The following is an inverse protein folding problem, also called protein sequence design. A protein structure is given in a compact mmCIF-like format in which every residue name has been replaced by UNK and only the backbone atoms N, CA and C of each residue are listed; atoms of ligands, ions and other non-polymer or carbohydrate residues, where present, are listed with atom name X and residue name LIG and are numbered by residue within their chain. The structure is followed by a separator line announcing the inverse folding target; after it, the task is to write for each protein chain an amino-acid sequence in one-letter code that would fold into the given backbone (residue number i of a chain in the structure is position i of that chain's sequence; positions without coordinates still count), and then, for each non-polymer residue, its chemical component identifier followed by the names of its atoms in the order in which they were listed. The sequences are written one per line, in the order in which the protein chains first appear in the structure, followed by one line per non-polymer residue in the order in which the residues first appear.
data_IF_159302513362
#
_entry.id   IF_159302513362
#
_cell.length_a   1.000
_cell.length_b   1.000
_cell.length_c   1.000
_cell.angle_alpha   90.00
_cell.angle_beta   90.00
_cell.angle_gamma   90.00
#
_symmetry.space_group_name_H-M   'P 1'
#
loop_
_entity.id
_entity.type
_entity.pdbx_description
1 polymer ?
#
# COMPACT_ATOMS: atom_id res chain seq x y z
N UNK A 1 39.29 31.46 58.32
CA UNK A 1 39.70 30.65 57.10
C UNK A 1 38.99 29.42 56.87
N UNK A 2 37.78 29.46 58.09
CA UNK A 2 37.02 28.27 58.08
C UNK A 2 35.61 28.37 56.63
N UNK A 3 35.51 29.39 57.16
CA UNK A 3 34.21 30.38 55.80
C UNK A 3 34.57 30.08 54.08
N UNK A 4 36.09 30.56 53.72
CA UNK A 4 36.44 30.28 52.23
C UNK A 4 36.23 28.48 52.05
N UNK A 5 36.41 27.35 52.52
CA UNK A 5 36.34 26.33 52.78
C UNK A 5 35.24 25.67 52.38
N UNK A 6 33.68 26.47 52.90
CA UNK A 6 32.66 26.35 53.18
C UNK A 6 31.99 26.52 51.83
N UNK A 7 31.88 27.86 51.59
CA UNK A 7 31.57 28.06 50.30
C UNK A 7 32.03 27.56 48.96
N UNK A 8 33.71 26.93 48.94
CA UNK A 8 34.16 26.02 47.97
C UNK A 8 33.36 24.71 47.91
N UNK A 9 32.95 23.93 48.68
CA UNK A 9 32.92 23.18 49.24
C UNK A 9 30.95 22.80 48.53
N UNK A 10 30.22 24.07 48.68
CA UNK A 10 28.99 23.99 47.75
C UNK A 10 29.09 24.83 46.57
N UNK A 11 29.84 25.18 46.29
CA UNK A 11 30.07 25.24 45.20
C UNK A 11 30.59 24.56 43.96
N UNK A 12 31.60 23.18 44.69
CA UNK A 12 31.57 21.75 43.80
C UNK A 12 30.46 21.20 44.13
N UNK A 13 29.89 20.95 44.88
CA UNK A 13 28.45 20.59 45.30
C UNK A 13 27.43 20.65 44.21
N UNK A 14 27.42 21.98 44.12
CA UNK A 14 26.22 22.62 43.24
C UNK A 14 26.61 22.16 41.14
N UNK A 15 28.28 22.13 41.22
CA UNK A 15 28.51 21.77 39.61
C UNK A 15 28.01 20.73 39.43
N UNK A 16 28.31 19.47 40.88
CA UNK A 16 28.05 18.47 40.59
C UNK A 16 26.47 17.88 40.27
N UNK A 17 26.20 18.33 40.84
CA UNK A 17 24.35 18.08 40.71
C UNK A 17 24.08 18.67 39.70
N UNK A 18 24.66 19.73 39.09
CA UNK A 18 24.43 20.14 37.21
C UNK A 18 24.57 19.69 36.52
N UNK A 19 26.04 19.50 36.81
CA UNK A 19 26.29 18.07 35.56
C UNK A 19 25.84 16.90 35.89
N UNK A 20 24.63 16.27 36.57
CA UNK A 20 23.71 15.03 36.74
C UNK A 20 22.98 15.12 35.84
N UNK A 21 22.26 16.31 35.46
CA UNK A 21 21.03 17.00 35.11
C UNK A 21 21.03 16.88 33.57
N UNK A 22 22.00 16.85 32.99
CA UNK A 22 22.81 16.86 31.66
C UNK A 22 22.74 15.37 31.04
N UNK A 23 22.35 14.31 31.68
CA UNK A 23 21.84 13.01 31.12
C UNK A 23 20.35 13.64 30.60
N UNK A 24 20.55 13.94 29.04
CA UNK A 24 19.43 13.59 28.58
C UNK A 24 19.40 12.06 27.89
N UNK A 25 18.25 11.15 28.36
CA UNK A 25 18.29 9.81 27.49
C UNK A 25 18.22 10.09 26.42
N UNK A 26 18.93 10.40 24.95
CA UNK A 26 19.07 9.81 23.87
C UNK A 26 18.85 8.31 23.72
N UNK A 27 18.13 7.82 24.06
CA UNK A 27 17.52 6.41 23.30
C UNK A 27 16.60 6.95 22.44
N UNK A 28 17.22 7.28 21.21
CA UNK A 28 16.39 7.68 20.18
C UNK A 28 16.51 5.88 19.81
N UNK A 29 15.69 4.97 20.07
CA UNK A 29 15.72 3.77 19.36
C UNK A 29 15.49 3.76 17.96
N UNK A 30 16.72 3.73 17.37
CA UNK A 30 16.84 3.23 15.79
C UNK A 30 15.76 2.70 15.57
N UNK A 31 15.05 3.07 14.38
CA UNK A 31 13.52 2.72 13.61
C UNK A 31 14.53 1.58 13.13
N UNK A 32 14.03 0.21 13.57
CA UNK A 32 14.65 -0.73 12.45
C UNK A 32 14.39 -0.63 10.60
N UNK A 33 15.59 -0.99 9.73
CA UNK A 33 15.49 -0.86 8.54
C UNK A 33 15.04 -2.21 8.26
N UNK A 34 13.95 -2.01 7.72
CA UNK A 34 12.93 -3.69 6.84
C UNK A 34 13.79 -4.10 6.40
N UNK A 35 14.27 -5.66 5.78
CA UNK A 35 14.94 -6.33 4.82
C UNK A 35 14.07 -6.33 3.84
N UNK A 36 14.82 -6.84 2.52
CA UNK A 36 14.90 -6.83 1.12
C UNK A 36 12.87 -7.78 1.01
N UNK A 37 11.94 -7.42 0.28
CA UNK A 37 10.69 -8.49 0.47
C UNK A 37 11.13 -9.49 -0.46
N UNK A 38 10.86 -10.70 -0.39
CA UNK A 38 10.67 -11.63 -1.08
C UNK A 38 9.56 -11.32 -2.27
N UNK A 39 9.57 -10.94 -2.85
CA UNK A 39 8.26 -11.11 -4.30
C UNK A 39 8.49 -11.93 -5.36
N UNK A 40 6.95 -12.58 -5.31
CA UNK A 40 6.62 -13.61 -6.71
C UNK A 40 5.54 -12.78 -7.39
N UNK A 41 5.67 -12.86 -8.67
CA UNK A 41 4.50 -12.16 -9.85
C UNK A 41 4.26 -13.24 -10.13
N UNK A 42 2.90 -13.75 -10.80
CA UNK A 42 1.99 -14.18 -11.59
C UNK A 42 1.14 -13.65 -12.27
N UNK A 43 0.98 -13.74 -13.87
CA UNK A 43 -0.43 -13.71 -14.29
C UNK A 43 -1.36 -14.85 -13.83
N UNK A 44 -2.75 -14.43 -13.46
CA UNK A 44 -3.77 -14.86 -13.36
C UNK A 44 -4.71 -14.69 -14.19
N UNK A 45 -5.16 -15.93 -15.05
CA UNK A 45 -6.25 -15.86 -15.76
C UNK A 45 -7.55 -16.71 -15.72
N UNK A 46 -8.80 -15.64 -15.32
CA UNK A 46 -9.87 -16.66 -14.83
C UNK A 46 -10.87 -16.23 -16.31
N UNK A 47 -10.41 -15.78 -17.54
CA UNK A 47 -11.47 -15.68 -18.57
C UNK A 47 -12.21 -16.66 -19.00
N UNK A 48 -13.39 -16.44 -19.80
CA UNK A 48 -14.23 -17.77 -19.75
C UNK A 48 -15.05 -17.14 -21.01
N UNK A 49 -15.53 -18.16 -21.97
CA UNK A 49 -16.27 -17.74 -23.13
C UNK A 49 -17.52 -17.92 -22.15
N UNK A 50 -18.32 -17.24 -23.03
CA UNK A 50 -20.17 -16.92 -22.85
C UNK A 50 -20.79 -17.61 -23.91
N UNK A 51 -21.35 -18.64 -24.13
CA UNK A 51 -22.12 -18.92 -24.88
C UNK A 51 -23.17 -18.37 -25.44
N UNK A 52 -23.60 -18.19 -26.94
CA UNK A 52 -25.13 -17.33 -27.65
C UNK A 52 -25.92 -18.17 -26.49
N UNK A 53 -26.93 -16.74 -26.06
CA UNK A 53 -28.34 -17.41 -25.55
C UNK A 53 -29.27 -17.82 -26.91
N UNK A 54 -29.95 -18.87 -26.68
CA UNK A 54 -30.96 -19.35 -28.02
C UNK A 54 -32.05 -18.19 -27.53
N UNK A 55 -32.80 -17.65 -28.78
CA UNK A 55 -33.54 -17.09 -28.45
C UNK A 55 -34.86 -17.50 -28.21
N UNK A 56 -36.02 -16.72 -27.28
CA UNK A 56 -37.11 -17.19 -26.69
C UNK A 56 -37.96 -17.08 -27.21
N UNK A 57 -38.85 -17.77 -27.24
CA UNK A 57 -40.15 -17.53 -28.30
C UNK A 57 -41.79 -17.48 -27.02
N UNK A 58 -42.80 -16.86 -27.12
CA UNK A 58 -43.79 -17.16 -26.65
C UNK A 58 -45.01 -17.21 -28.15
N UNK A 59 -46.05 -17.86 -28.00
CA UNK A 59 -47.01 -17.78 -28.52
C UNK A 59 -48.20 -16.85 -28.10
N UNK A 60 -48.63 -16.31 -29.09
CA UNK A 60 -49.54 -15.37 -28.64
C UNK A 60 -50.90 -15.98 -28.67
N UNK A 61 -51.91 -15.72 -27.16
CA UNK A 61 -52.57 -16.86 -27.45
C UNK A 61 -54.08 -16.48 -27.88
N UNK A 62 -53.94 -15.30 -28.52
CA UNK A 62 -55.13 -14.54 -29.28
C UNK A 62 -55.29 -14.38 -31.08
N UNK A 63 -54.02 -14.46 -31.26
CA UNK A 63 -53.65 -14.86 -32.60
C UNK A 63 -52.87 -15.70 -32.95
N UNK A 64 -52.28 -16.62 -32.23
CA UNK A 64 -51.26 -17.52 -32.56
C UNK A 64 -49.99 -17.78 -33.11
N UNK A 65 -49.97 -16.38 -33.25
CA UNK A 65 -48.50 -15.97 -33.92
C UNK A 65 -47.52 -16.05 -33.19
N UNK A 66 -46.20 -16.53 -33.42
CA UNK A 66 -44.77 -16.78 -32.33
C UNK A 66 -44.47 -15.49 -32.28
N UNK A 67 -44.15 -14.56 -31.05
CA UNK A 67 -43.16 -13.80 -31.03
C UNK A 67 -41.97 -13.65 -30.33
N UNK A 68 -41.23 -14.10 -30.83
CA UNK A 68 -39.70 -13.25 -30.06
C UNK A 68 -39.74 -12.83 -28.63
N UNK A 69 -39.39 -13.24 -27.49
CA UNK A 69 -39.44 -12.55 -25.89
C UNK A 69 -38.20 -12.26 -25.52
N UNK A 70 -36.54 -12.89 -26.28
CA UNK A 70 -35.67 -12.44 -25.91
C UNK A 70 -35.09 -12.59 -27.00
N UNK A 71 -33.83 -11.20 -27.38
CA UNK A 71 -32.84 -11.33 -28.06
C UNK A 71 -32.04 -12.34 -28.17
N UNK A 72 -31.70 -13.09 -28.59
CA UNK A 72 -30.39 -13.89 -28.01
C UNK A 72 -29.00 -13.11 -28.24
N UNK A 73 -28.16 -12.84 -26.98
CA UNK A 73 -26.81 -12.59 -27.57
C UNK A 73 -26.37 -13.28 -27.72
N UNK A 74 -25.19 -12.45 -28.74
CA UNK A 74 -24.09 -13.42 -29.52
C UNK A 74 -23.32 -13.61 -28.28
N UNK A 75 -23.11 -14.46 -28.92
CA UNK A 75 -21.37 -15.43 -27.91
C UNK A 75 -20.12 -14.45 -27.58
N UNK A 76 -19.68 -14.05 -26.50
CA UNK A 76 -18.71 -13.16 -26.31
C UNK A 76 -17.47 -14.00 -25.12
N UNK A 77 -16.67 -13.50 -25.16
CA UNK A 77 -15.47 -13.93 -24.18
C UNK A 77 -15.23 -12.56 -23.64
N UNK A 78 -15.25 -13.04 -21.94
CA UNK A 78 -14.81 -12.31 -20.85
C UNK A 78 -13.38 -12.64 -20.38
N UNK A 79 -12.74 -11.65 -20.85
CA UNK A 79 -11.49 -11.18 -20.37
C UNK A 79 -11.02 -11.25 -18.67
N UNK A 80 -10.94 -11.81 -17.90
CA UNK A 80 -10.69 -11.69 -16.52
C UNK A 80 -9.32 -12.40 -16.27
N UNK A 81 -8.27 -11.34 -16.16
CA UNK A 81 -7.07 -11.63 -15.85
C UNK A 81 -6.60 -10.86 -15.14
N UNK A 82 -5.80 -11.09 -14.02
CA UNK A 82 -4.64 -9.95 -13.10
C UNK A 82 -3.41 -10.57 -13.09
N UNK A 83 -2.96 -9.51 -12.61
CA UNK A 83 -1.52 -9.55 -11.99
C UNK A 83 -0.74 -9.53 -10.64
N UNK A 84 -1.09 -11.66 -9.87
CA UNK A 84 -0.53 -11.36 -8.86
C UNK A 84 0.62 -11.06 -8.46
N UNK A 85 0.85 -10.40 -7.58
CA UNK A 85 2.33 -9.79 -6.70
C UNK A 85 1.95 -10.34 -5.00
N UNK A 86 2.88 -11.52 -4.96
CA UNK A 86 2.71 -12.11 -3.68
C UNK A 86 3.82 -11.99 -3.19
N UNK A 87 3.98 -11.05 -1.59
CA UNK A 87 5.03 -10.37 -0.75
C UNK A 87 5.26 -11.28 0.35
N UNK A 88 6.29 -11.83 0.36
CA UNK A 88 6.61 -12.57 2.20
C UNK A 88 6.74 -11.45 3.10
N UNK A 89 6.05 -12.06 4.08
CA UNK A 89 5.57 -11.00 4.96
C UNK A 89 6.74 -11.06 5.76
N UNK A 90 7.21 -9.75 6.53
CA UNK A 90 8.75 -9.88 6.97
C UNK A 90 7.80 -9.43 8.50
N UNK A 91 8.86 -9.96 9.44
CA UNK A 91 8.28 -9.64 11.11
C UNK A 91 8.15 -8.23 11.34
N UNK A 92 7.56 -7.71 12.52
CA UNK A 92 7.44 -6.66 12.92
C UNK A 92 6.27 -6.37 13.44
N UNK A 93 6.68 -5.57 14.68
CA UNK A 93 5.70 -5.65 15.68
C UNK A 93 5.20 -4.24 15.36
N UNK A 94 3.63 -4.07 15.37
CA UNK A 94 3.35 -2.59 15.48
C UNK A 94 3.49 -1.64 16.72
N UNK A 95 3.91 -0.67 16.84
CA UNK A 95 3.89 0.13 18.25
C UNK A 95 3.35 1.61 17.78
N UNK A 96 3.15 2.17 18.82
CA UNK A 96 3.13 3.62 19.08
C UNK A 96 4.46 3.99 19.68
N UNK A 97 4.47 5.11 19.31
CA UNK A 97 5.64 5.98 19.24
C UNK A 97 5.17 7.12 20.25
N UNK A 98 5.43 8.19 21.15
CA UNK A 98 6.13 8.93 22.54
C UNK A 98 4.81 10.08 21.83
N UNK A 99 4.90 10.54 20.53
CA UNK A 99 4.10 11.32 20.09
C UNK A 99 2.36 10.78 19.12
N UNK A 100 1.99 9.44 19.58
CA UNK A 100 1.04 9.44 19.27
C UNK A 100 0.79 8.43 17.97
N UNK A 101 1.57 8.21 17.37
CA UNK A 101 1.74 7.81 15.92
C UNK A 101 1.86 6.19 15.83
N UNK A 102 1.21 5.42 15.37
CA UNK A 102 0.90 3.81 15.28
C UNK A 102 1.70 3.75 14.17
N UNK A 103 3.02 3.32 14.77
CA UNK A 103 4.07 2.78 13.56
C UNK A 103 3.99 1.59 13.24
N UNK A 104 3.73 1.26 11.64
CA UNK A 104 3.69 -0.13 11.09
C UNK A 104 4.68 0.01 10.17
N UNK A 105 4.80 -1.66 9.62
CA UNK A 105 4.82 -2.16 8.53
C UNK A 105 4.37 -1.86 7.08
N UNK A 106 4.83 -1.15 6.13
CA UNK A 106 4.09 -1.18 4.44
C UNK A 106 4.51 -1.74 3.22
N UNK A 107 3.79 -2.11 2.16
CA UNK A 107 4.87 -2.23 0.83
C UNK A 107 4.09 -1.09 0.36
N UNK A 108 5.11 -0.87 -0.35
CA UNK A 108 5.09 0.41 -1.47
C UNK A 108 5.00 -0.57 -3.26
N UNK A 109 4.75 -0.47 -4.43
CA UNK A 109 5.21 -1.53 -4.99
C UNK A 109 5.31 0.11 -6.17
N UNK A 110 6.29 -0.43 -6.77
CA UNK A 110 7.05 0.33 -8.08
C UNK A 110 6.86 -0.66 -9.54
N UNK A 111 6.10 -0.10 -10.62
CA UNK A 111 6.19 -1.20 -12.02
C UNK A 111 6.71 -0.16 -13.02
N UNK A 112 6.99 -0.68 -14.17
CA UNK A 112 7.37 -0.19 -15.34
C UNK A 112 7.49 -0.97 -16.49
N UNK A 113 7.30 -1.22 -17.58
CA UNK A 113 7.22 -1.70 -18.61
C UNK A 113 8.54 -2.04 -19.07
N UNK A 114 8.76 -3.12 -19.44
CA UNK A 114 10.20 -4.01 -19.62
C UNK A 114 11.35 -3.05 -20.34
N UNK A 115 10.87 -2.40 -21.38
CA UNK A 115 11.63 -1.34 -22.03
C UNK A 115 11.30 -0.10 -22.03
N UNK A 116 10.76 0.21 -20.51
CA UNK A 116 10.43 1.14 -20.12
C UNK A 116 11.66 2.07 -19.37
N UNK A 117 12.06 3.34 -19.16
CA UNK A 117 12.94 3.77 -18.41
C UNK A 117 11.82 4.37 -17.32
N UNK A 118 10.98 5.06 -16.96
CA UNK A 118 9.60 5.71 -16.27
C UNK A 118 9.41 4.40 -15.18
N UNK A 119 9.47 4.53 -14.29
CA UNK A 119 8.85 3.93 -12.94
C UNK A 119 6.83 4.29 -12.36
N UNK A 120 6.25 3.74 -12.19
CA UNK A 120 4.61 4.30 -11.96
C UNK A 120 4.65 3.53 -10.57
N UNK A 121 4.18 4.21 -9.52
CA UNK A 121 3.91 3.99 -8.38
C UNK A 121 2.65 2.90 -7.81
N UNK A 122 2.08 2.56 -7.30
CA UNK A 122 1.08 1.77 -6.91
C UNK A 122 1.13 1.57 -5.21
N UNK A 123 0.02 1.93 -4.56
CA UNK A 123 -0.73 2.84 -4.87
C UNK A 123 -0.47 4.29 -4.54
N UNK A 124 1.16 4.38 -4.21
CA UNK A 124 1.36 5.69 -3.39
C UNK A 124 2.85 5.88 -4.25
N UNK A 125 2.63 7.29 -4.74
CA UNK A 125 4.13 7.64 -4.70
C UNK A 125 4.81 8.86 -3.85
N UNK A 126 5.91 8.08 -3.63
CA UNK A 126 6.52 9.06 -2.67
C UNK A 126 7.44 10.20 -3.18
N UNK A 127 7.26 10.31 -4.14
CA UNK A 127 8.13 12.01 -4.96
C UNK A 127 6.99 12.82 -5.40
N UNK A 128 5.94 12.76 -4.89
CA UNK A 128 4.92 13.48 -5.92
C UNK A 128 3.65 13.79 -5.03
N UNK A 129 3.11 14.86 -5.55
CA UNK A 129 1.55 14.66 -4.69
C UNK A 129 0.63 13.56 -4.96
N UNK A 130 0.42 13.34 -3.50
CA UNK A 130 -0.72 11.49 -3.75
C UNK A 130 -1.41 11.80 -4.80
N UNK A 131 -1.63 10.90 -5.90
CA UNK A 131 -2.33 10.50 -6.94
C UNK A 131 -3.48 10.52 -6.44
N UNK A 132 -3.87 11.45 -6.52
CA UNK A 132 -5.45 11.17 -6.22
C UNK A 132 -6.12 10.71 -7.02
N UNK A 133 -6.72 9.91 -6.93
CA UNK A 133 -7.42 8.74 -7.65
C UNK A 133 -8.68 9.57 -8.43
N UNK A 134 -8.65 10.46 -9.78
CA UNK A 134 -9.44 11.21 -10.25
C UNK A 134 -10.35 10.51 -10.98
N UNK A 135 -11.98 9.79 -9.67
CA UNK A 135 -12.35 8.48 -10.21
C UNK A 135 -13.17 8.03 -9.33
N UNK A 136 -14.69 9.03 -8.90
CA UNK A 136 -15.48 8.54 -8.28
C UNK A 136 -15.74 9.33 -6.83
N UNK A 137 -17.20 9.86 -6.11
CA UNK A 137 -17.14 11.05 -4.98
C UNK A 137 -16.72 10.21 -3.99
N UNK A 138 -15.67 9.72 -4.01
CA UNK A 138 -14.63 9.11 -2.73
C UNK A 138 -13.31 9.15 -2.96
N UNK A 139 -12.80 10.09 -2.29
CA UNK A 139 -11.67 10.73 -2.47
C UNK A 139 -10.54 9.72 -1.01
N UNK A 140 -10.59 8.24 -2.17
CA UNK A 140 -9.78 7.19 -1.17
C UNK A 140 -8.50 7.56 -1.18
N UNK A 141 -7.91 7.92 -0.39
CA UNK A 141 -6.16 8.36 -0.40
C UNK A 141 -5.43 7.10 -0.41
N UNK A 142 -4.72 7.10 -1.12
CA UNK A 142 -4.24 5.37 -1.84
C UNK A 142 -2.98 5.52 -0.69
N UNK A 143 -3.35 4.56 0.11
CA UNK A 143 -2.84 4.19 1.22
C UNK A 143 -1.90 3.00 1.15
N UNK A 144 -0.08 2.85 1.02
CA UNK A 144 0.37 1.78 1.06
C UNK A 144 -0.54 0.23 1.46
N UNK A 145 0.00 -0.47 0.76
CA UNK A 145 -0.52 -1.39 1.53
C UNK A 145 0.11 -2.59 2.96
N UNK A 146 -0.86 -2.65 3.78
CA UNK A 146 -0.43 -3.50 5.09
C UNK A 146 -0.38 -4.37 4.70
N UNK A 147 0.89 -5.36 5.70
CA UNK A 147 0.84 -6.59 5.72
C UNK A 147 -0.74 -7.54 6.19
N UNK A 148 -0.87 -8.69 5.55
CA UNK A 148 -1.93 -9.63 6.04
C UNK A 148 -1.65 -10.16 7.14
N UNK A 149 -2.37 -11.03 8.12
CA UNK A 149 -1.96 -11.65 9.13
C UNK A 149 -1.51 -12.92 8.69
N UNK A 150 -1.33 -13.48 7.52
CA UNK A 150 -1.02 -14.64 6.84
C UNK A 150 0.72 -14.61 6.90
N UNK A 151 1.30 -15.49 6.11
CA UNK A 151 2.78 -15.55 6.07
C UNK A 151 3.10 -14.94 4.42
N UNK A 152 2.49 -14.43 3.55
CA UNK A 152 2.40 -13.41 2.47
C UNK A 152 0.60 -12.72 2.00
N UNK A 153 1.98 -11.19 1.76
CA UNK A 153 0.22 -10.50 1.32
C UNK A 153 0.32 -10.59 -0.10
N UNK A 154 -0.73 -11.02 -0.62
CA UNK A 154 -1.22 -11.13 -1.81
C UNK A 154 -1.86 -9.69 -2.52
N UNK A 155 -1.51 -9.08 -3.23
CA UNK A 155 -1.53 -8.04 -4.11
C UNK A 155 -2.18 -7.96 -5.36
N UNK A 156 -3.83 -8.39 -5.73
CA UNK A 156 -4.38 -8.61 -7.23
C UNK A 156 -4.68 -7.32 -7.74
N UNK A 157 -4.20 -7.27 -9.46
CA UNK A 157 -3.76 -5.72 -10.27
C UNK A 157 -4.80 -6.16 -11.64
N UNK A 158 -6.10 -5.48 -11.80
CA UNK A 158 -6.67 -6.67 -12.76
C UNK A 158 -5.76 -6.13 -14.32
N UNK A 159 -5.80 -6.71 -15.52
CA UNK A 159 -5.34 -6.16 -16.32
C UNK A 159 -6.07 -5.55 -17.37
N UNK A 160 -5.36 -4.94 -18.62
CA UNK A 160 -6.65 -4.05 -19.60
C UNK A 160 -6.64 -2.76 -18.83
N UNK A 161 -6.35 -2.69 -17.33
CA UNK A 161 -6.85 -1.11 -16.75
C UNK A 161 -5.44 -0.61 -17.36
N UNK A 162 -5.85 1.32 -17.18
CA UNK A 162 -4.63 1.81 -16.74
C UNK A 162 -3.72 1.60 -16.02
N UNK A 163 -2.44 1.08 -17.03
CA UNK A 163 -0.83 0.78 -15.69
C UNK A 163 -0.62 -0.82 -16.75
N UNK A 164 -1.84 -1.62 -16.88
CA UNK A 164 -1.64 -2.99 -17.13
C UNK A 164 -1.83 -3.39 -18.73
N UNK A 165 -0.98 -3.52 -19.14
CA UNK A 165 -1.95 -4.08 -20.74
C UNK A 165 -1.92 -5.19 -21.13
N UNK A 166 -2.71 -5.83 -21.41
CA UNK A 166 -2.83 -7.23 -21.51
C UNK A 166 -1.67 -8.15 -22.30
N UNK A 167 -0.87 -7.39 -22.70
CA UNK A 167 0.07 -7.86 -23.64
C UNK A 167 1.60 -7.12 -23.21
N UNK A 168 2.80 -7.71 -23.31
CA UNK A 168 4.19 -7.23 -22.81
C UNK A 168 4.59 -7.47 -21.61
N UNK A 169 6.07 -7.36 -21.19
CA UNK A 169 6.96 -7.63 -20.24
C UNK A 169 6.96 -6.32 -19.17
N UNK A 170 6.64 -6.72 -18.42
CA UNK A 170 7.03 -5.48 -17.01
C UNK A 170 7.56 -6.03 -15.88
N UNK A 171 8.48 -4.92 -15.39
CA UNK A 171 9.53 -5.22 -13.89
C UNK A 171 8.26 -4.72 -12.88
N UNK A 172 8.60 -4.99 -11.68
CA UNK A 172 7.96 -4.77 -10.67
C UNK A 172 9.35 -5.08 -9.43
N UNK A 173 8.98 -4.11 -8.62
CA UNK A 173 9.56 -4.01 -7.40
C UNK A 173 8.73 -3.34 -6.56
N UNK A 174 8.98 -3.48 -5.00
CA UNK A 174 8.24 -4.16 -3.99
C UNK A 174 9.18 -3.31 -3.39
N UNK A 175 8.96 -2.20 -2.29
CA UNK A 175 9.52 -1.89 -0.96
C UNK A 175 8.87 -1.95 0.46
N UNK A 176 9.40 -2.40 1.16
CA UNK A 176 8.94 -2.49 3.00
C UNK A 176 9.64 -1.31 3.56
N UNK A 177 8.86 -0.85 4.25
CA UNK A 177 8.27 0.57 4.50
C UNK A 177 8.12 0.58 6.21
N UNK A 178 9.08 1.42 7.32
CA UNK A 178 8.02 1.24 8.62
C UNK A 178 7.90 2.29 8.64
N UNK A 179 7.10 3.06 9.10
CA UNK A 179 6.67 4.54 9.52
C UNK A 179 5.00 4.84 10.18
N UNK A 180 4.50 5.71 9.58
CA UNK A 180 3.41 6.08 10.12
C UNK A 180 2.25 7.14 9.00
N UNK A 181 1.07 6.39 9.01
CA UNK A 181 0.12 7.26 8.06
C UNK A 181 -0.24 8.54 9.21
N UNK A 182 -0.31 9.81 8.11
CA UNK A 182 -1.09 10.85 8.93
C UNK A 182 -1.88 11.24 7.88
N UNK A 183 -3.32 11.73 8.70
CA UNK A 183 -4.04 12.82 7.29
C UNK A 183 -3.69 14.02 8.04
N UNK A 184 -3.30 14.88 7.08
CA UNK A 184 -2.96 16.79 7.45
C UNK A 184 -4.04 17.17 6.77
N UNK A 185 -5.05 17.38 7.30
CA UNK A 185 -6.28 17.71 6.49
C UNK A 185 -6.41 17.06 5.31
N UNK A 186 -6.52 17.87 4.09
CA UNK A 186 -6.98 17.36 2.66
C UNK A 186 -5.63 16.18 1.71
N UNK A 187 -4.56 15.95 2.78
CA UNK A 187 -3.67 15.34 2.13
C UNK A 187 -3.02 14.09 3.04
N UNK A 188 -2.90 13.00 2.44
CA UNK A 188 -2.14 12.05 2.96
C UNK A 188 -0.47 12.00 3.54
N UNK A 189 -0.22 12.50 4.43
CA UNK A 189 1.35 12.01 4.71
C UNK A 189 1.98 10.68 5.42
N UNK A 190 2.35 9.76 4.34
CA UNK A 190 3.29 8.58 4.76
C UNK A 190 4.61 8.97 5.16
N UNK A 191 4.76 9.29 6.17
CA UNK A 191 6.06 9.43 7.29
C UNK A 191 6.80 8.04 6.96
N UNK A 192 7.69 7.59 6.12
CA UNK A 192 7.94 6.36 6.16
C UNK A 192 9.67 6.68 6.15
N UNK A 193 10.23 5.71 7.02
CA UNK A 193 11.75 5.51 7.45
C UNK A 193 12.39 4.25 6.27
N UNK A 194 13.24 4.63 6.00
CA UNK A 194 13.44 3.50 4.84
C UNK A 194 15.14 3.43 4.68
#
# INVERSE_FOLDING_TARGET
MKARKIVALVFILALAVSSMLLIQSTTAQAIPTPSVPELKVRLVDNSYDVPARTPTYTIDPYTGQQKQVSSGSSSYRVENKSIELRIKNQPFTPYTDSEGHYIGLYYNIRYKGHYGTSWCYDPFNPEGESTKSYGGWDMTYLIPYTPSDSEYTVISKPVGTSGFPNYGEMDFQVQAQIGYIQAEGNDFMARVYG
#
